data_IF_923665382273
#
_entry.id   IF_923665382273
#
_cell.length_a   1.000
_cell.length_b   1.000
_cell.length_c   1.000
_cell.angle_alpha   90.00
_cell.angle_beta   90.00
_cell.angle_gamma   90.00
#
_symmetry.space_group_name_H-M   'P 1'
#
loop_
_entity.id
_entity.type
_entity.pdbx_description
1 polymer ?
#
# COMPACT_ATOMS: atom_id res chain seq x y z
N UNK A 1 12.47 12.29 8.06
CA UNK A 1 11.85 11.33 8.44
C UNK A 1 12.58 10.37 7.52
N UNK A 2 13.23 9.05 8.63
CA UNK A 2 14.00 8.66 7.27
C UNK A 2 13.47 7.47 5.98
N UNK A 3 13.35 7.73 5.07
CA UNK A 3 12.82 6.89 3.70
C UNK A 3 12.97 5.65 4.09
N UNK A 4 12.05 4.66 4.01
CA UNK A 4 12.14 3.32 3.55
C UNK A 4 13.14 2.84 2.66
N UNK A 5 13.91 1.84 2.32
CA UNK A 5 14.60 1.73 0.94
C UNK A 5 14.16 -0.15 0.84
N UNK A 6 13.44 -0.61 0.22
CA UNK A 6 12.80 -1.94 -0.32
C UNK A 6 13.95 -2.66 -1.72
N UNK A 7 14.82 -3.39 -0.85
CA UNK A 7 15.44 -3.99 -2.35
C UNK A 7 14.64 -4.65 -2.95
N UNK A 8 14.82 -4.55 -4.35
CA UNK A 8 14.42 -4.87 -6.05
C UNK A 8 15.51 -6.03 -6.14
N UNK A 9 14.98 -6.91 -7.71
CA UNK A 9 16.01 -7.38 -8.16
C UNK A 9 16.85 -6.72 -9.17
N UNK A 10 16.57 -5.02 -9.33
CA UNK A 10 17.07 -4.22 -10.51
C UNK A 10 17.15 -3.11 -9.42
N UNK A 11 17.10 -3.25 -8.13
CA UNK A 11 17.48 -1.84 -7.59
C UNK A 11 16.71 -1.94 -6.24
N UNK A 12 16.01 -0.36 -6.10
CA UNK A 12 15.39 -0.40 -4.95
C UNK A 12 13.95 0.76 -5.14
N UNK A 13 12.83 -0.22 -4.47
CA UNK A 13 11.78 0.76 -3.80
C UNK A 13 12.31 1.75 -2.82
N UNK A 14 12.43 3.11 -3.01
CA UNK A 14 12.29 3.98 -2.03
C UNK A 14 10.62 4.82 -1.72
N UNK A 15 10.54 5.17 -0.49
CA UNK A 15 9.09 5.70 0.09
C UNK A 15 9.40 6.53 1.23
N UNK A 16 8.48 7.43 1.57
CA UNK A 16 8.48 7.80 2.95
C UNK A 16 7.73 6.75 4.48
N UNK A 17 7.57 5.80 3.66
CA UNK A 17 7.01 4.65 4.88
C UNK A 17 5.47 4.50 4.28
N UNK A 18 4.68 3.51 4.31
CA UNK A 18 3.42 3.22 4.46
C UNK A 18 2.28 4.24 5.34
N UNK A 19 0.85 4.04 4.98
CA UNK A 19 0.02 5.05 5.41
C UNK A 19 -1.49 3.91 5.45
N UNK A 20 -2.09 4.63 6.68
CA UNK A 20 -3.47 3.61 6.42
C UNK A 20 -4.23 4.86 6.59
N UNK A 21 -5.57 4.43 6.52
CA UNK A 21 -6.84 5.86 6.99
C UNK A 21 -6.85 5.34 8.28
N UNK A 22 -7.26 6.63 8.97
CA UNK A 22 -8.27 6.23 10.40
C UNK A 22 -9.13 7.46 10.28
N UNK A 23 -10.35 7.43 11.32
CA UNK A 23 -11.03 8.36 11.21
C UNK A 23 -10.32 9.10 12.16
N UNK A 24 -11.05 10.75 12.15
CA UNK A 24 -10.26 11.70 13.38
C UNK A 24 -10.60 11.30 14.56
N UNK A 25 -10.45 12.07 15.19
CA UNK A 25 -10.56 12.05 16.60
C UNK A 25 -12.05 12.92 16.79
N UNK A 26 -12.82 12.58 17.59
CA UNK A 26 -14.11 13.21 17.89
C UNK A 26 -13.93 14.89 18.25
N UNK A 27 -14.16 15.82 17.70
CA UNK A 27 -13.59 17.20 17.73
C UNK A 27 -14.49 18.19 18.75
N UNK A 28 -15.51 17.27 19.25
CA UNK A 28 -16.65 17.90 20.56
C UNK A 28 -17.00 17.27 21.68
N UNK A 29 -16.85 17.15 22.47
CA UNK A 29 -17.89 16.53 23.91
C UNK A 29 -18.71 17.84 23.60
N UNK A 30 -19.82 17.31 23.94
CA UNK A 30 -21.09 18.58 24.48
C UNK A 30 -22.07 18.09 25.64
N UNK A 31 -22.21 18.17 26.34
CA UNK A 31 -22.77 17.77 27.56
C UNK A 31 -23.14 16.41 27.60
N UNK A 32 -21.66 15.76 27.58
CA UNK A 32 -21.72 13.99 27.77
C UNK A 32 -22.04 13.40 26.31
N UNK A 33 -22.33 14.27 25.27
CA UNK A 33 -22.84 13.72 24.02
C UNK A 33 -21.58 14.02 23.35
N UNK A 34 -21.10 13.27 21.99
CA UNK A 34 -20.31 13.70 21.30
C UNK A 34 -20.25 13.42 20.15
N UNK A 35 -20.02 14.93 19.22
CA UNK A 35 -20.63 15.27 18.08
C UNK A 35 -19.27 14.85 17.33
N UNK A 36 -19.70 14.16 16.24
CA UNK A 36 -18.64 13.73 15.30
C UNK A 36 -19.00 14.87 14.38
N UNK A 37 -17.84 16.14 14.32
CA UNK A 37 -17.80 16.73 12.83
C UNK A 37 -18.10 15.60 12.07
N UNK A 38 -18.28 15.91 10.46
CA UNK A 38 -18.23 15.20 9.19
C UNK A 38 -16.29 15.13 8.88
N UNK A 39 -15.61 14.77 9.85
CA UNK A 39 -14.11 15.18 9.33
C UNK A 39 -14.03 13.85 8.39
N UNK A 40 -13.01 14.71 7.80
CA UNK A 40 -12.60 13.23 6.25
C UNK A 40 -11.64 12.16 6.79
N UNK A 41 -11.62 11.04 6.55
CA UNK A 41 -10.59 9.95 7.04
C UNK A 41 -9.31 10.59 6.27
N UNK A 42 -8.19 10.75 7.45
CA UNK A 42 -6.75 11.04 7.40
C UNK A 42 -6.19 9.60 7.39
N UNK A 43 -4.96 9.77 6.28
CA UNK A 43 -4.35 9.30 6.06
C UNK A 43 -2.53 9.16 7.43
N UNK A 44 -2.84 8.23 8.19
CA UNK A 44 -1.64 8.42 9.24
C UNK A 44 -0.22 7.16 8.78
N UNK A 45 0.74 7.35 9.52
CA UNK A 45 2.17 6.70 9.19
C UNK A 45 1.41 5.14 9.98
N UNK A 46 1.56 4.17 8.92
CA UNK A 46 1.54 2.83 9.45
C UNK A 46 3.17 2.23 9.68
N UNK A 47 3.45 1.71 10.73
CA UNK A 47 4.12 1.28 11.53
C UNK A 47 4.65 -0.16 10.71
N UNK A 48 5.39 -0.77 10.10
CA UNK A 48 5.67 -1.98 9.56
C UNK A 48 7.21 -2.81 10.42
N UNK A 49 7.05 -4.03 10.17
CA UNK A 49 8.63 -4.89 10.36
C UNK A 49 8.93 -4.76 8.82
N UNK A 50 10.05 -5.29 8.76
CA UNK A 50 10.74 -5.71 7.51
C UNK A 50 11.77 -6.67 7.62
N UNK A 51 11.18 -7.93 6.78
CA UNK A 51 12.29 -9.58 6.68
C UNK A 51 12.23 -9.53 5.37
N UNK A 52 13.94 -9.90 5.35
CA UNK A 52 13.92 -10.76 4.17
C UNK A 52 14.20 -12.48 4.63
N UNK A 53 13.06 -13.09 3.57
CA UNK A 53 12.46 -14.86 3.81
C UNK A 53 12.35 -15.29 2.36
N UNK A 54 13.13 -16.81 2.26
CA UNK A 54 12.96 -17.34 0.56
C UNK A 54 13.26 -16.30 -0.35
N UNK A 55 14.68 -14.82 -0.29
CA UNK A 55 14.91 -14.35 -1.41
C UNK A 55 14.19 -13.18 -1.95
N UNK A 56 13.29 -13.13 -0.48
CA UNK A 56 12.37 -11.74 -1.12
C UNK A 56 12.20 -11.08 0.04
N UNK A 57 11.98 -9.36 -0.06
CA UNK A 57 11.20 -9.11 0.79
C UNK A 57 9.90 -8.65 1.25
N UNK A 58 9.86 -9.19 2.52
CA UNK A 58 8.12 -9.20 3.27
C UNK A 58 8.18 -7.93 4.20
N UNK A 59 7.54 -7.81 4.34
CA UNK A 59 6.88 -6.41 4.42
C UNK A 59 5.41 -6.76 5.75
N UNK A 60 5.57 -6.46 7.22
CA UNK A 60 4.19 -7.00 7.81
C UNK A 60 3.83 -5.43 8.53
N UNK A 61 2.45 -5.03 8.62
CA UNK A 61 1.99 -4.07 9.39
C UNK A 61 2.24 -4.77 10.88
N UNK A 62 2.90 -3.86 11.68
CA UNK A 62 2.38 -4.09 13.41
C UNK A 62 1.72 -4.75 13.60
N UNK A 63 1.03 -5.20 15.02
CA UNK A 63 -0.52 -5.60 15.08
C UNK A 63 -0.69 -4.15 15.81
N UNK A 64 -2.11 -3.61 15.63
CA UNK A 64 -2.88 -2.61 16.01
C UNK A 64 -2.65 -1.81 17.16
N UNK A 65 -2.33 -2.71 18.48
CA UNK A 65 -2.07 -2.21 20.08
C UNK A 65 -0.36 -1.50 19.79
N UNK A 66 0.63 -1.96 19.07
CA UNK A 66 1.37 -1.41 18.89
C UNK A 66 1.63 0.07 17.64
N UNK A 67 0.68 0.07 16.94
CA UNK A 67 0.41 1.38 16.37
C UNK A 67 0.58 2.60 17.36
N UNK A 68 1.96 3.62 16.98
CA UNK A 68 1.56 4.77 17.90
C UNK A 68 0.60 5.65 17.57
N UNK A 69 -0.26 6.22 18.65
CA UNK A 69 -1.37 6.95 18.38
C UNK A 69 -2.63 6.32 17.58
N UNK A 70 -2.96 5.50 17.51
CA UNK A 70 -3.96 4.95 16.79
C UNK A 70 -4.77 4.46 17.74
N UNK A 71 -6.26 4.78 17.35
CA UNK A 71 -7.45 3.97 18.27
C UNK A 71 -7.74 2.98 17.59
N UNK A 72 -7.96 1.69 17.63
CA UNK A 72 -7.87 0.51 16.91
C UNK A 72 -9.65 0.61 16.38
N UNK A 73 -10.69 1.58 16.96
CA UNK A 73 -11.62 1.03 16.68
C UNK A 73 -11.81 2.46 15.60
N UNK A 74 -10.85 3.04 15.31
CA UNK A 74 -10.70 3.87 14.30
C UNK A 74 -10.60 3.47 13.00
N UNK A 75 -9.67 2.93 12.63
CA UNK A 75 -9.02 2.32 11.80
C UNK A 75 -9.67 1.89 10.41
N UNK A 76 -9.38 2.02 9.95
CA UNK A 76 -9.96 2.26 8.33
C UNK A 76 -9.90 1.04 7.47
N UNK A 77 -10.38 -0.28 7.14
CA UNK A 77 -9.28 -1.52 6.57
C UNK A 77 -8.38 -1.82 6.72
N UNK A 78 -8.17 -1.98 7.81
CA UNK A 78 -7.32 -3.03 8.85
C UNK A 78 -6.62 -4.41 8.20
N UNK A 79 -5.87 -4.98 7.79
CA UNK A 79 -4.94 -5.51 7.67
C UNK A 79 -3.55 -5.87 7.86
N UNK A 80 -3.13 -6.98 8.77
CA UNK A 80 -2.26 -7.86 9.53
C UNK A 80 -1.05 -8.25 8.52
N UNK A 81 -2.06 -9.09 7.51
CA UNK A 81 -1.33 -9.89 6.44
C UNK A 81 0.31 -9.68 5.85
N UNK A 82 0.91 -10.65 6.21
CA UNK A 82 2.44 -9.88 5.39
C UNK A 82 2.30 -10.13 3.81
N UNK A 83 3.11 -8.66 3.41
CA UNK A 83 2.93 -8.44 2.27
C UNK A 83 4.42 -9.34 1.56
N UNK A 84 4.67 -10.16 0.17
CA UNK A 84 5.08 -10.04 0.08
C UNK A 84 5.64 -8.73 -1.54
N UNK A 85 6.81 -8.08 -1.38
CA UNK A 85 7.08 -7.32 -2.28
C UNK A 85 7.54 -8.24 -3.52
N UNK A 86 6.74 -8.17 -4.46
CA UNK A 86 7.54 -9.45 -5.80
C UNK A 86 7.53 -8.31 -7.25
N UNK A 87 8.32 -8.98 -7.70
CA UNK A 87 8.91 -8.20 -9.36
C UNK A 87 8.24 -9.40 -9.66
N UNK A 88 6.65 -8.75 -11.00
CA UNK A 88 6.23 -10.60 -11.38
C UNK A 88 6.56 -10.05 -12.98
N UNK A 89 7.34 -11.71 -13.46
CA UNK A 89 8.03 -11.84 -14.61
C UNK A 89 7.67 -12.01 -15.78
N UNK A 90 7.37 -11.24 -16.89
CA UNK A 90 7.07 -10.83 -17.82
C UNK A 90 5.17 -9.95 -18.02
N UNK A 91 5.19 -9.26 -16.55
CA UNK A 91 3.94 -8.80 -16.67
C UNK A 91 4.60 -7.39 -17.00
N UNK A 92 4.03 -6.82 -17.90
CA UNK A 92 4.03 -5.14 -18.76
C UNK A 92 3.56 -3.85 -18.81
N UNK A 93 2.10 -4.39 -18.79
CA UNK A 93 0.64 -3.73 -18.65
C UNK A 93 -0.24 -4.17 -17.53
N UNK A 94 -1.33 -3.45 -17.36
CA UNK A 94 -2.01 -3.24 -16.61
C UNK A 94 -3.57 -4.83 -16.75
N UNK A 95 -3.62 -5.09 -17.89
CA UNK A 95 -3.90 -6.79 -18.34
C UNK A 95 -3.44 -7.84 -18.12
N UNK A 96 -1.90 -7.72 -18.08
CA UNK A 96 -1.44 -8.78 -17.70
C UNK A 96 -1.14 -8.83 -16.23
N UNK A 97 -1.06 -7.28 -15.64
CA UNK A 97 -0.96 -7.54 -14.39
C UNK A 97 -2.52 -7.86 -13.41
N UNK A 98 -3.56 -7.81 -13.89
CA UNK A 98 -4.77 -8.58 -13.64
C UNK A 98 -4.84 -9.63 -13.58
N UNK A 99 -4.56 -10.41 -14.43
CA UNK A 99 -4.56 -11.91 -15.12
C UNK A 99 -2.95 -12.56 -14.27
N UNK A 100 -2.25 -12.29 -13.56
CA UNK A 100 -1.36 -12.24 -12.61
C UNK A 100 -1.82 -12.36 -11.16
N UNK A 101 -2.29 -11.44 -10.93
CA UNK A 101 -2.84 -11.20 -9.78
C UNK A 101 -4.26 -12.11 -9.17
N UNK A 102 -4.80 -12.79 -10.26
CA UNK A 102 -6.36 -13.55 -10.24
C UNK A 102 -5.88 -14.90 -10.72
N UNK A 103 -4.49 -15.23 -10.89
CA UNK A 103 -4.48 -16.40 -11.60
C UNK A 103 -5.70 -16.53 -13.12
N UNK A 104 -5.40 -15.37 -14.05
CA UNK A 104 -6.22 -15.38 -15.11
C UNK A 104 -8.00 -15.00 -15.40
N UNK A 105 -8.43 -14.89 -13.97
CA UNK A 105 -10.09 -14.60 -13.97
C UNK A 105 -10.21 -12.39 -13.90
N UNK A 106 -10.67 -12.15 -14.69
CA UNK A 106 -11.02 -10.45 -15.08
C UNK A 106 -12.25 -10.17 -14.82
N UNK A 107 -13.21 -11.05 -14.65
CA UNK A 107 -14.30 -10.58 -15.18
C UNK A 107 -14.83 -9.74 -13.96
N UNK A 108 -14.44 -10.00 -12.41
CA UNK A 108 -14.89 -9.33 -11.43
C UNK A 108 -13.67 -8.07 -11.10
N UNK A 109 -12.82 -7.92 -11.47
CA UNK A 109 -11.79 -7.56 -11.02
C UNK A 109 -11.97 -5.70 -12.23
N UNK A 110 -12.18 -4.37 -10.77
CA UNK A 110 -12.12 -3.24 -11.19
C UNK A 110 -10.65 -2.46 -10.85
N UNK A 111 -9.90 -2.77 -11.90
CA UNK A 111 -8.92 -1.89 -11.88
C UNK A 111 -8.96 -0.16 -12.19
N UNK A 112 -8.01 0.77 -11.12
CA UNK A 112 -7.92 2.16 -11.18
C UNK A 112 -6.55 2.26 -11.65
N UNK A 113 -6.34 3.05 -13.22
CA UNK A 113 -5.31 3.46 -13.20
C UNK A 113 -4.65 4.74 -12.64
N UNK A 114 -3.79 5.22 -11.84
CA UNK A 114 -3.34 6.81 -11.71
C UNK A 114 -1.91 6.88 -12.26
N UNK A 115 -1.59 7.89 -12.84
CA UNK A 115 -0.50 8.23 -13.59
C UNK A 115 0.49 9.06 -11.99
N UNK A 116 1.66 8.92 -12.36
CA UNK A 116 2.68 9.33 -11.36
C UNK A 116 3.94 10.34 -12.36
N UNK A 117 4.88 11.10 -11.96
CA UNK A 117 5.91 11.24 -12.68
C UNK A 117 6.91 10.16 -13.01
N UNK A 118 6.35 8.76 -12.51
CA UNK A 118 8.00 8.06 -11.99
C UNK A 118 7.22 6.40 -12.59
N UNK A 119 5.47 6.97 -12.78
CA UNK A 119 5.18 5.99 -14.05
C UNK A 119 3.50 6.01 -13.45
N UNK A 120 2.83 4.60 -14.01
CA UNK A 120 1.67 4.19 -13.76
C UNK A 120 1.47 3.58 -12.31
N UNK A 121 0.35 3.65 -11.18
CA UNK A 121 -0.22 3.03 -10.21
C UNK A 121 -1.67 2.57 -10.65
N UNK A 122 -1.44 0.95 -10.51
CA UNK A 122 -2.89 -0.23 -10.74
C UNK A 122 -3.13 -0.49 -9.42
N UNK A 123 -4.23 0.44 -9.00
CA UNK A 123 -5.14 -0.01 -8.06
C UNK A 123 -6.15 -1.02 -7.93
N UNK A 124 -6.04 -2.15 -7.61
CA UNK A 124 -7.07 -3.48 -8.01
C UNK A 124 -7.82 -3.52 -6.48
N UNK A 125 -8.87 -4.09 -7.15
CA UNK A 125 -9.76 -4.42 -6.34
C UNK A 125 -10.99 -5.63 -6.89
N UNK A 126 -11.22 -6.33 -5.88
CA UNK A 126 -12.08 -7.66 -6.50
C UNK A 126 -13.05 -8.46 -4.83
N UNK A 127 -13.77 -9.19 -5.33
CA UNK A 127 -15.03 -9.85 -4.67
C UNK A 127 -13.99 -9.82 -3.39
N UNK A 128 -13.98 -9.70 -2.03
CA UNK A 128 -13.96 -10.03 -0.81
C UNK A 128 -12.12 -10.06 -0.98
N UNK A 129 -11.81 -9.50 -1.68
CA UNK A 129 -10.29 -8.72 -1.41
C UNK A 129 -10.60 -6.96 -1.27
N UNK A 130 -9.69 -6.51 -0.11
CA UNK A 130 -9.96 -4.79 -0.24
C UNK A 130 -8.71 -4.66 -1.52
N UNK A 131 -8.36 -3.29 -1.97
CA UNK A 131 -7.69 -2.50 -2.61
C UNK A 131 -6.13 -3.17 -2.04
N UNK A 132 -5.33 -3.27 -3.70
CA UNK A 132 -3.78 -3.97 -3.74
C UNK A 132 -3.52 -3.12 -5.12
N UNK A 133 -2.33 -3.32 -4.65
CA UNK A 133 -1.04 -1.96 -5.38
C UNK A 133 -0.51 -2.51 -6.28
N UNK A 134 -0.24 -2.08 -7.51
CA UNK A 134 0.44 -2.68 -8.72
C UNK A 134 1.29 -1.01 -9.30
N UNK A 135 3.17 -1.75 -9.13
CA UNK A 135 3.34 -0.13 -9.84
C UNK A 135 4.01 -0.56 -10.86
N UNK A 136 3.91 0.57 -11.98
CA UNK A 136 4.47 0.21 -13.40
C UNK A 136 5.54 1.40 -13.72
N UNK A 137 6.57 1.17 -12.60
CA UNK A 137 7.65 2.36 -13.28
C UNK A 137 8.24 2.43 -14.69
N UNK A 138 8.88 3.63 -14.80
CA UNK A 138 9.62 4.04 -16.35
C UNK A 138 10.59 3.10 -16.63
N UNK A 139 10.74 2.16 -17.66
CA UNK A 139 12.28 2.01 -18.16
C UNK A 139 12.34 0.46 -16.47
N UNK A 140 11.40 -0.06 -16.03
CA UNK A 140 11.61 -1.38 -14.80
C UNK A 140 10.89 -2.03 -14.66
N UNK A 141 11.17 -3.36 -14.26
CA UNK A 141 9.93 -4.43 -14.01
C UNK A 141 8.86 -3.72 -13.34
N UNK A 142 7.99 -4.25 -13.25
CA UNK A 142 6.40 -3.49 -12.31
C UNK A 142 6.58 -4.10 -11.25
N UNK A 143 5.64 -3.61 -9.87
CA UNK A 143 6.66 -4.31 -8.67
C UNK A 143 4.74 -4.31 -7.98
N UNK A 144 4.74 -5.43 -7.10
CA UNK A 144 3.11 -5.53 -6.88
C UNK A 144 3.55 -5.08 -5.21
N UNK A 145 3.04 -4.80 -4.70
CA UNK A 145 3.17 -4.12 -2.82
C UNK A 145 1.88 -4.60 -2.15
N UNK A 146 0.82 -5.35 -2.76
CA UNK A 146 -0.34 -6.00 -2.12
C UNK A 146 -1.18 -4.84 -1.56
N UNK A 147 -1.67 -4.81 -0.48
CA UNK A 147 -2.50 -4.08 0.04
C UNK A 147 -1.96 -2.73 1.06
N UNK A 148 -0.08 -2.45 0.69
CA UNK A 148 0.26 -1.39 1.64
C UNK A 148 -0.09 0.09 0.57
N UNK A 149 -0.53 0.95 1.66
CA UNK A 149 -0.61 2.06 0.90
C UNK A 149 0.97 3.17 1.23
N UNK A 150 1.21 3.75 0.47
CA UNK A 150 2.30 4.92 0.50
C UNK A 150 1.56 6.36 -0.41
N UNK A 151 2.51 7.16 0.08
CA UNK A 151 2.43 8.25 -0.34
C UNK A 151 2.87 8.36 -1.61
N UNK A 152 2.28 7.67 -2.82
CA UNK A 152 2.30 7.79 -4.27
C UNK A 152 3.43 8.58 -5.04
N UNK A 153 2.86 9.92 -4.08
CA UNK A 153 3.95 11.16 -5.11
C UNK A 153 5.16 11.44 -4.76
N UNK A 154 5.51 10.45 -3.65
CA UNK A 154 6.72 10.82 -3.04
C UNK A 154 8.05 9.54 -3.23
N UNK A 155 7.45 8.15 -4.22
CA UNK A 155 7.67 7.61 -4.08
C UNK A 155 9.05 7.46 -5.48
N UNK A 156 9.94 6.91 -5.33
CA UNK A 156 11.15 6.87 -6.06
C UNK A 156 11.79 5.62 -6.44
N UNK A 157 12.61 5.06 -7.68
CA UNK A 157 13.46 3.99 -8.02
C UNK A 157 14.69 4.46 -8.31
N UNK A 158 15.45 3.67 -8.02
CA UNK A 158 16.93 3.77 -7.71
C UNK A 158 17.56 2.43 -8.18
N UNK A 159 18.36 2.40 -9.59
CA UNK A 159 19.01 1.09 -10.12
C UNK A 159 20.24 0.53 -9.57
N UNK A 160 20.80 -0.59 -9.42
CA UNK A 160 21.94 -0.77 -9.10
C UNK A 160 22.99 -0.43 -9.97
N UNK A 161 23.78 0.34 -9.92
CA UNK A 161 24.94 0.89 -10.46
C UNK A 161 25.77 -0.43 -11.26
#
# INVERSE_FOLDING_TARGET
MSELRIPLREGALVCPGFRIQAQPEPSLAIDGDLLWALEQPQWCPLAVSLEERDGAQWITPLPLAQQAGFDPQRVIGWRDEPVRIEQPEGVEDAEAAIHWWRGGTVDDVRGRISHYPWGRLLRLEGPGIGPEHILFPHGHACLYLGHLDADWRQIRFELFS
#
